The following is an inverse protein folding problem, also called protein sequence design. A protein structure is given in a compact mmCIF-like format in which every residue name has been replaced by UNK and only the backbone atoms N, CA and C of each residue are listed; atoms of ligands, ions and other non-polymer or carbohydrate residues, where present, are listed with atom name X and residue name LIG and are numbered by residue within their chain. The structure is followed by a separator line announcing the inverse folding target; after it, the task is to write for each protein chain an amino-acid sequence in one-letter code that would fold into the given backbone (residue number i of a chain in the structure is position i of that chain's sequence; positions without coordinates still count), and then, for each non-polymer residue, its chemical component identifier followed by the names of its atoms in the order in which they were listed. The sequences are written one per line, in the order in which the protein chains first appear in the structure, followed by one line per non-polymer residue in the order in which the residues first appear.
data_IF_863889425241
#
_entry.id   IF_863889425241
#
_cell.length_a   1.000
_cell.length_b   1.000
_cell.length_c   1.000
_cell.angle_alpha   90.00
_cell.angle_beta   90.00
_cell.angle_gamma   90.00
#
_symmetry.space_group_name_H-M   'P 1'
#
loop_
_entity.id
_entity.type
_entity.pdbx_description
1 polymer ?
#
# COMPACT_ATOMS: atom_id res chain seq x y z
N UNK A 1 34.09 5.09 6.83
CA UNK A 1 32.59 4.91 7.44
C UNK A 1 31.71 4.47 6.26
N UNK A 2 31.01 2.89 5.65
CA UNK A 2 30.41 2.86 4.28
C UNK A 2 29.02 3.84 4.59
N UNK A 3 29.00 4.62 3.21
CA UNK A 3 27.58 5.31 2.94
C UNK A 3 26.24 4.33 3.67
N UNK A 4 25.62 4.56 4.81
CA UNK A 4 24.23 3.43 5.06
C UNK A 4 23.34 3.25 3.82
N UNK A 5 23.46 2.48 3.28
CA UNK A 5 22.30 2.05 1.89
C UNK A 5 21.22 2.19 2.30
N UNK A 6 20.81 2.91 1.21
CA UNK A 6 19.02 3.12 2.14
C UNK A 6 18.28 1.60 1.85
N UNK A 7 17.74 1.15 2.67
CA UNK A 7 16.81 0.08 2.34
C UNK A 7 16.05 0.15 1.34
N UNK A 8 15.65 -0.80 0.59
CA UNK A 8 14.82 -1.08 -0.44
C UNK A 8 13.66 -2.30 -0.11
N UNK A 9 12.36 -1.36 -0.18
CA UNK A 9 11.26 -2.01 0.00
C UNK A 9 10.07 -2.25 -0.82
N UNK A 10 9.68 -3.56 -1.07
CA UNK A 10 8.85 -3.46 -2.59
C UNK A 10 7.41 -4.05 -1.84
N UNK A 11 6.44 -3.22 -2.46
CA UNK A 11 4.81 -3.22 -1.91
C UNK A 11 4.36 -4.05 -3.02
N UNK A 12 3.69 -5.10 -2.57
CA UNK A 12 2.66 -5.51 -3.60
C UNK A 12 1.50 -5.73 -2.84
N UNK A 13 0.61 -4.49 -3.10
CA UNK A 13 -0.95 -4.74 -2.80
C UNK A 13 -1.85 -5.77 -3.48
N UNK A 14 -2.48 -6.11 -2.68
CA UNK A 14 -3.78 -7.21 -3.25
C UNK A 14 -4.47 -6.34 -4.67
N UNK A 15 -4.87 -6.92 -5.55
CA UNK A 15 -5.10 -6.73 -7.06
C UNK A 15 -6.63 -7.01 -7.53
N UNK A 16 -7.39 -7.72 -6.55
CA UNK A 16 -8.42 -8.93 -6.88
C UNK A 16 -9.82 -7.63 -6.56
N UNK A 17 -10.30 -6.94 -7.34
CA UNK A 17 -11.40 -6.08 -6.77
C UNK A 17 -12.98 -7.05 -6.40
N UNK A 18 -12.79 -8.45 -6.72
CA UNK A 18 -13.68 -9.58 -6.76
C UNK A 18 -13.99 -9.49 -5.24
N UNK A 19 -12.47 -8.99 -4.43
CA UNK A 19 -12.63 -9.23 -2.78
C UNK A 19 -13.50 -7.73 -2.67
N UNK A 20 -14.91 -8.13 -1.93
CA UNK A 20 -15.92 -7.24 -1.85
C UNK A 20 -15.50 -6.66 0.28
N UNK A 21 -15.84 -5.37 0.37
CA UNK A 21 -15.77 -5.70 1.77
C UNK A 21 -17.21 -5.98 2.05
N UNK A 22 -17.46 -6.07 3.20
CA UNK A 22 -18.69 -6.05 4.00
C UNK A 22 -19.43 -5.16 3.86
N UNK A 23 -21.07 -5.17 3.31
CA UNK A 23 -21.40 -4.00 2.60
C UNK A 23 -22.22 -2.75 3.13
N UNK A 24 -22.24 -3.45 4.82
CA UNK A 24 -21.86 -2.21 5.60
C UNK A 24 -20.75 -1.65 6.11
N UNK A 25 -19.71 -1.49 6.07
CA UNK A 25 -18.78 -0.90 5.41
C UNK A 25 -18.54 -0.08 4.46
N UNK A 26 -18.23 0.94 4.75
CA UNK A 26 -18.33 2.56 3.37
C UNK A 26 -17.21 3.31 3.30
N UNK A 27 -16.27 3.26 2.47
CA UNK A 27 -15.42 4.34 1.84
C UNK A 27 -16.15 5.13 0.82
N UNK A 28 -16.22 6.90 2.06
CA UNK A 28 -16.86 7.65 0.71
C UNK A 28 -17.84 7.46 0.45
N UNK A 29 -19.27 6.70 1.10
CA UNK A 29 -20.15 6.35 1.05
C UNK A 29 -20.40 5.31 0.14
N UNK A 30 -19.63 4.95 -0.56
CA UNK A 30 -20.05 3.89 -1.47
C UNK A 30 -18.78 2.20 -0.70
N UNK A 31 -19.10 1.40 -0.98
CA UNK A 31 -18.75 0.04 -1.18
C UNK A 31 -17.32 0.00 -1.61
N UNK A 32 -16.27 -0.86 -0.87
CA UNK A 32 -15.54 -0.69 -1.32
C UNK A 32 -14.45 -2.24 -1.73
N UNK A 33 -13.37 -2.63 -1.96
CA UNK A 33 -12.60 -4.05 -1.94
C UNK A 33 -11.32 -3.66 -1.32
N UNK A 34 -10.38 -5.19 -1.47
CA UNK A 34 -9.44 -5.55 -1.16
C UNK A 34 -8.48 -4.45 -1.89
N UNK A 35 -8.24 -4.64 -3.10
CA UNK A 35 -7.33 -4.12 -4.16
C UNK A 35 -7.53 -2.53 -3.83
N UNK A 36 -8.94 -1.22 -3.59
CA UNK A 36 -8.76 0.23 -3.90
C UNK A 36 -8.39 0.03 -2.28
N UNK A 37 -8.62 -0.63 -1.46
CA UNK A 37 -7.95 -0.41 0.04
C UNK A 37 -6.64 -0.80 0.48
N UNK A 38 -6.30 -1.75 -0.22
CA UNK A 38 -4.29 -2.16 -0.21
C UNK A 38 -3.22 -1.67 -1.23
N UNK A 39 -4.27 -0.48 -2.15
CA UNK A 39 -3.39 0.28 -2.99
C UNK A 39 -3.43 1.58 -2.01
N UNK A 40 -4.55 2.16 -1.38
CA UNK A 40 -4.15 3.28 -0.74
C UNK A 40 -3.62 2.94 0.70
N UNK A 41 -3.63 1.78 1.15
CA UNK A 41 -2.91 1.42 2.03
C UNK A 41 -1.18 1.39 2.08
N UNK A 42 -0.86 0.74 0.48
CA UNK A 42 0.53 0.78 -0.05
C UNK A 42 0.96 2.34 -0.44
N UNK A 43 -0.01 3.30 -0.42
CA UNK A 43 0.42 4.65 -1.10
C UNK A 43 0.87 5.53 0.46
N UNK A 44 0.17 5.44 1.34
CA UNK A 44 0.26 5.70 2.62
C UNK A 44 1.77 5.18 3.32
N UNK A 45 2.02 3.96 3.24
CA UNK A 45 2.97 3.61 3.33
C UNK A 45 4.18 3.51 2.71
N UNK A 46 4.06 3.54 1.14
CA UNK A 46 5.31 4.24 0.45
C UNK A 46 5.62 5.59 1.10
N UNK A 47 5.08 6.60 1.18
CA UNK A 47 5.42 7.63 2.07
C UNK A 47 5.64 7.75 3.14
N UNK A 48 5.51 7.02 3.77
CA UNK A 48 5.83 6.79 5.18
C UNK A 48 7.73 6.68 5.54
N UNK A 49 7.58 5.20 4.52
CA UNK A 49 9.07 4.63 4.15
C UNK A 49 10.19 5.53 3.79
N UNK A 50 9.99 6.27 2.58
CA UNK A 50 10.44 7.08 1.87
C UNK A 50 10.68 8.72 2.67
N UNK A 51 9.99 8.97 3.64
CA UNK A 51 10.61 9.89 5.02
C UNK A 51 11.25 9.47 5.82
N UNK A 52 11.10 8.26 5.96
CA UNK A 52 12.02 7.41 7.42
C UNK A 52 13.65 6.97 5.97
N UNK A 53 13.87 7.19 4.83
CA UNK A 53 14.98 6.87 3.84
C UNK A 53 15.14 5.87 3.29
N UNK A 54 13.52 5.05 3.22
CA UNK A 54 13.48 3.78 2.09
C UNK A 54 13.54 4.29 0.47
N UNK A 55 14.77 3.07 -0.02
CA UNK A 55 13.52 3.33 -1.35
C UNK A 55 12.92 2.20 -1.50
N UNK A 56 11.66 2.85 -2.41
CA UNK A 56 10.25 2.22 -2.44
C UNK A 56 9.76 1.85 -3.76
N UNK A 57 9.42 0.28 -4.32
CA UNK A 57 8.44 0.42 -5.29
C UNK A 57 6.83 0.04 -4.59
N UNK A 58 6.59 0.92 -4.80
CA UNK A 58 4.76 0.63 -5.21
C UNK A 58 4.27 -0.17 -5.95
N UNK A 59 4.28 -1.08 -6.50
CA UNK A 59 3.75 -1.90 -7.41
C UNK A 59 2.01 -2.76 -7.48
N UNK A 60 1.19 -1.35 -7.64
CA UNK A 60 -0.04 -1.29 -8.12
C UNK A 60 -0.48 -1.75 -9.74
N UNK A 61 0.97 -2.55 -10.25
CA UNK A 61 0.47 -2.93 -11.60
C UNK A 61 0.56 -4.43 -11.85
N UNK A 62 0.31 -4.81 -12.80
CA UNK A 62 0.44 -6.02 -13.06
C UNK A 62 -0.33 -7.52 -12.08
N UNK A 63 0.05 -8.60 -12.52
CA UNK A 63 -0.16 -9.59 -11.51
C UNK A 63 1.46 -9.90 -10.61
N UNK A 64 0.58 -10.88 -9.16
CA UNK A 64 1.60 -11.67 -8.33
C UNK A 64 3.06 -12.03 -9.05
N UNK A 65 2.54 -12.48 -9.90
CA UNK A 65 3.89 -13.26 -11.06
C UNK A 65 4.88 -12.14 -10.96
N UNK A 66 4.14 -10.94 -12.06
CA UNK A 66 4.96 -10.43 -12.68
C UNK A 66 5.94 -9.26 -11.32
N UNK A 67 4.66 -8.71 -9.74
CA UNK A 67 5.08 -8.19 -9.11
C UNK A 67 6.28 -9.12 -8.44
N UNK A 68 6.37 -10.58 -8.33
CA UNK A 68 7.63 -10.78 -7.44
C UNK A 68 8.89 -11.39 -8.14
N UNK A 69 8.52 -10.83 -9.74
CA UNK A 69 9.57 -11.24 -10.82
C UNK A 69 10.54 -9.61 -10.59
N UNK A 70 9.30 -8.89 -10.30
CA UNK A 70 10.07 -7.39 -10.54
C UNK A 70 11.01 -6.87 -9.33
N UNK A 71 10.24 -7.69 -7.94
CA UNK A 71 10.69 -7.31 -6.65
C UNK A 71 12.65 -8.36 -6.54
N UNK A 72 12.92 -9.15 -7.41
CA UNK A 72 13.79 -9.63 -7.87
C UNK A 72 14.79 -8.94 -8.34
N UNK A 73 14.36 -8.88 -9.53
CA UNK A 73 14.73 -8.35 -10.33
C UNK A 73 15.83 -6.40 -9.49
N UNK A 74 14.68 -5.84 -8.97
CA UNK A 74 15.55 -4.54 -8.29
C UNK A 74 16.10 -4.97 -6.74
N UNK A 75 16.16 -6.16 -6.87
CA UNK A 75 16.64 -6.75 -5.55
C UNK A 75 16.39 -6.38 -4.37
N UNK A 76 15.16 -5.94 -3.97
CA UNK A 76 14.63 -5.79 -2.86
C UNK A 76 15.43 -6.18 -1.73
N UNK A 77 15.49 -5.80 -0.28
CA UNK A 77 16.24 -5.95 0.61
C UNK A 77 14.95 -6.67 1.41
N UNK A 78 13.65 -6.37 1.09
CA UNK A 78 12.37 -6.39 1.81
C UNK A 78 11.17 -6.55 0.72
N UNK A 79 10.47 -7.85 0.90
CA UNK A 79 9.12 -7.57 -0.05
C UNK A 79 7.88 -8.23 0.80
N UNK A 80 6.91 -7.05 0.89
CA UNK A 80 5.29 -6.82 1.61
C UNK A 80 4.40 -7.05 0.71
N UNK A 81 4.03 -8.20 0.75
CA UNK A 81 2.30 -8.29 0.14
C UNK A 81 1.06 -7.78 1.05
N UNK A 82 0.12 -6.88 1.11
CA UNK A 82 -0.41 -6.24 1.59
C UNK A 82 -1.71 -6.42 1.04
N UNK A 83 -2.43 -7.39 1.81
CA UNK A 83 -3.60 -7.96 2.27
C UNK A 83 -4.86 -7.77 3.58
N UNK A 84 -5.75 -8.54 3.26
CA UNK A 84 -7.05 -8.77 4.08
C UNK A 84 -7.87 -9.60 3.83
N UNK A 85 -7.72 -10.19 5.42
CA UNK A 85 -8.58 -11.51 5.28
C UNK A 85 -10.38 -11.58 4.82
N UNK A 86 -10.17 -12.69 4.26
CA UNK A 86 -12.02 -13.37 4.38
C UNK A 86 -12.24 -14.59 5.04
N UNK A 87 -13.30 -14.95 5.41
CA UNK A 87 -13.77 -16.03 5.81
C UNK A 87 -15.29 -16.41 6.14
N UNK A 88 -15.96 -16.03 7.15
CA UNK A 88 -17.41 -16.11 7.46
C UNK A 88 -18.35 -15.21 7.93
N UNK A 89 -17.46 -13.65 7.59
CA UNK A 89 -18.17 -12.66 7.99
C UNK A 89 -17.98 -12.46 10.01
N UNK A 90 -17.46 -13.52 10.56
CA UNK A 90 -17.48 -13.14 12.37
C UNK A 90 -16.65 -13.15 12.68
N UNK A 91 -15.09 -13.52 12.08
CA UNK A 91 -13.80 -13.71 12.53
C UNK A 91 -13.39 -12.33 12.35
N UNK A 92 -12.48 -11.90 13.02
CA UNK A 92 -11.92 -10.37 13.03
C UNK A 92 -10.02 -10.60 13.82
N UNK A 93 -9.35 -9.89 13.71
CA UNK A 93 -8.20 -10.06 13.69
C UNK A 93 -6.96 -9.66 12.93
N UNK A 94 -5.66 -8.95 13.38
CA UNK A 94 -4.57 -9.44 12.37
C UNK A 94 -3.83 -11.01 12.20
N UNK A 95 -3.46 -11.08 11.04
CA UNK A 95 -2.89 -12.45 10.63
C UNK A 95 -1.67 -11.88 9.79
N UNK A 96 -0.25 -12.15 10.45
CA UNK A 96 0.27 -11.84 9.85
C UNK A 96 1.32 -13.46 9.20
N UNK A 97 1.06 -13.80 8.02
CA UNK A 97 2.23 -14.75 7.32
C UNK A 97 3.53 -14.43 6.62
N UNK A 98 4.24 -15.32 6.77
CA UNK A 98 5.81 -14.76 6.70
C UNK A 98 6.28 -16.32 6.48
N UNK A 99 7.75 -16.39 5.63
CA UNK A 99 8.41 -17.28 5.14
C UNK A 99 8.95 -17.86 6.26
N UNK A 100 9.23 -19.44 6.54
CA UNK A 100 9.95 -19.62 7.89
C UNK A 100 12.03 -19.39 7.84
N UNK A 101 12.22 -18.52 7.98
CA UNK A 101 13.38 -17.68 7.90
C UNK A 101 13.47 -16.79 8.83
N UNK A 102 14.50 -16.59 9.01
CA UNK A 102 14.90 -15.97 10.66
C UNK A 102 14.41 -14.10 10.45
N UNK A 103 14.76 -13.69 8.92
CA UNK A 103 14.50 -12.21 9.15
C UNK A 103 13.24 -12.08 8.77
N UNK A 104 12.07 -13.13 7.74
CA UNK A 104 11.09 -12.97 7.48
C UNK A 104 9.73 -13.10 8.74
N UNK A 105 10.84 -14.13 10.01
CA UNK A 105 9.71 -13.84 10.98
C UNK A 105 9.95 -13.07 11.87
N UNK A 106 11.01 -12.35 12.03
CA UNK A 106 11.83 -10.88 12.65
C UNK A 106 10.25 -9.83 12.23
N UNK A 107 10.42 -9.57 10.89
CA UNK A 107 9.58 -8.72 10.81
C UNK A 107 8.36 -9.11 10.57
N UNK A 108 7.95 -9.94 10.30
CA UNK A 108 6.07 -10.72 10.28
C UNK A 108 5.81 -10.68 12.24
N UNK A 109 6.96 -10.70 13.00
CA UNK A 109 6.24 -10.59 14.17
C UNK A 109 6.57 -8.94 14.40
N UNK A 110 7.01 -8.25 14.19
CA UNK A 110 7.52 -6.37 14.67
C UNK A 110 6.36 -5.98 13.98
N UNK A 111 5.57 -6.34 12.57
CA UNK A 111 4.25 -6.08 12.05
C UNK A 111 3.05 -6.24 12.99
N UNK A 112 3.17 -7.72 13.29
CA UNK A 112 2.07 -7.92 14.11
C UNK A 112 1.41 -7.35 15.72
N UNK A 113 2.54 -7.24 16.22
CA UNK A 113 2.90 -6.80 17.58
C UNK A 113 2.72 -5.24 17.41
N UNK A 114 2.93 -4.54 16.32
CA UNK A 114 2.00 -3.44 16.47
C UNK A 114 0.61 -3.08 15.49
N UNK A 115 0.10 -3.70 14.66
CA UNK A 115 -1.35 -4.05 14.17
C UNK A 115 -1.95 -4.15 14.92
N UNK A 116 -1.79 -5.92 15.82
CA UNK A 116 -2.61 -6.57 16.21
C UNK A 116 -3.51 -5.74 17.78
N UNK A 117 -2.75 -4.84 18.42
CA UNK A 117 -3.43 -4.45 19.60
C UNK A 117 -4.74 -3.28 18.91
N UNK A 118 -4.06 -2.93 17.92
CA UNK A 118 -5.10 -1.62 17.18
C UNK A 118 -6.36 -2.14 17.01
N UNK A 119 -6.25 -3.41 16.43
CA UNK A 119 -7.23 -4.20 15.98
C UNK A 119 -8.52 -4.39 16.73
N UNK A 120 -9.81 -4.35 16.38
CA UNK A 120 -11.05 -4.66 17.35
C UNK A 120 -11.16 -6.06 17.10
N UNK A 121 -10.26 -7.22 16.84
CA UNK A 121 -10.60 -8.60 16.78
C UNK A 121 -9.56 -9.26 17.67
N UNK A 122 -9.33 -10.31 17.88
CA UNK A 122 -8.90 -11.33 18.49
C UNK A 122 -7.87 -12.14 18.41
N UNK A 123 -8.27 -12.84 16.77
CA UNK A 123 -8.19 -14.01 16.20
C UNK A 123 -6.62 -13.56 15.85
N UNK A 124 -5.17 -13.13 16.20
CA UNK A 124 -4.48 -12.61 15.94
C UNK A 124 -3.30 -13.34 16.02
N UNK A 125 -2.34 -14.08 14.46
CA UNK A 125 -1.74 -15.21 14.48
C UNK A 125 -0.33 -14.52 13.80
N UNK A 126 0.69 -14.77 14.17
CA UNK A 126 2.06 -14.86 13.23
C UNK A 126 2.00 -16.41 12.93
N UNK A 127 2.06 -16.52 11.06
CA UNK A 127 1.98 -18.04 10.63
C UNK A 127 2.83 -18.60 9.75
N UNK A 128 3.48 -18.89 9.78
CA UNK A 128 4.81 -19.57 8.88
C UNK A 128 4.26 -20.69 7.87
N UNK A 129 4.10 -20.09 6.35
CA UNK A 129 3.77 -20.39 5.08
C UNK A 129 4.43 -20.52 4.15
N UNK A 130 4.73 -22.11 3.86
CA UNK A 130 5.84 -22.17 2.44
C UNK A 130 4.94 -21.91 0.93
N UNK A 131 3.47 -22.62 1.14
CA UNK A 131 2.92 -22.48 -0.56
C UNK A 131 2.15 -21.57 -0.88
N UNK A 132 2.29 -19.78 0.41
CA UNK A 132 1.91 -18.86 -0.49
C UNK A 132 3.12 -18.03 -1.56
N UNK A 133 2.69 -17.99 -2.51
CA UNK A 133 3.48 -17.55 -3.77
C UNK A 133 4.56 -16.15 -3.48
N UNK A 134 4.17 -15.55 -3.27
CA UNK A 134 4.44 -13.85 -2.62
C UNK A 134 5.32 -14.18 -1.47
N UNK A 135 5.58 -15.11 -0.57
CA UNK A 135 6.42 -15.85 0.85
C UNK A 135 7.47 -16.55 0.31
N UNK A 136 7.18 -17.36 -0.74
CA UNK A 136 8.24 -18.52 -1.23
C UNK A 136 9.31 -18.39 -2.73
N UNK A 137 8.54 -17.36 -3.54
CA UNK A 137 9.58 -17.03 -4.80
C UNK A 137 10.19 -15.68 -4.59
N UNK A 138 9.75 -14.74 -3.28
CA UNK A 138 11.05 -13.61 -3.39
C UNK A 138 12.23 -14.50 -2.79
N UNK A 139 13.44 -13.54 -3.36
CA UNK A 139 14.89 -13.98 -2.65
C UNK A 139 15.33 -13.16 -1.68
N UNK A 140 14.64 -12.39 -0.76
CA UNK A 140 14.55 -11.13 0.16
C UNK A 140 13.59 -12.15 1.29
N UNK A 141 13.90 -11.38 2.42
CA UNK A 141 12.78 -11.24 3.62
C UNK A 141 11.50 -11.33 2.47
N UNK A 142 10.16 -11.81 3.52
CA UNK A 142 9.09 -11.97 2.64
C UNK A 142 8.04 -11.85 3.74
N UNK A 143 6.97 -11.00 3.57
CA UNK A 143 5.85 -11.14 4.99
C UNK A 143 4.66 -10.68 3.72
N UNK A 144 3.36 -10.97 4.18
CA UNK A 144 1.81 -11.00 3.99
C UNK A 144 0.93 -10.53 5.16
N UNK A 145 1.15 -9.20 5.43
CA UNK A 145 0.31 -9.12 6.67
C UNK A 145 -1.06 -9.66 5.94
N UNK A 146 -2.05 -9.99 6.71
CA UNK A 146 -3.52 -9.71 6.63
C UNK A 146 -3.86 -8.72 7.70
N UNK A 147 -4.02 -7.51 7.46
CA UNK A 147 -4.12 -6.64 8.80
C UNK A 147 -5.52 -6.57 9.22
N UNK A 148 -6.93 -7.66 8.58
CA UNK A 148 -7.94 -7.48 9.25
C UNK A 148 -8.92 -7.98 8.51
N UNK A 149 -9.88 -8.75 8.56
CA UNK A 149 -10.76 -9.71 7.77
C UNK A 149 -11.77 -9.00 7.38
N UNK A 150 -12.09 -8.13 5.50
CA UNK A 150 -12.84 -7.37 4.99
C UNK A 150 -13.91 -8.03 5.19
N UNK A 151 -14.65 -8.80 5.04
CA UNK A 151 -16.11 -9.33 4.89
C UNK A 151 -16.95 -9.48 6.69
N UNK A 152 -15.70 -8.97 7.55
CA UNK A 152 -16.27 -8.73 9.23
C UNK A 152 -16.95 -7.35 9.15
N UNK A 153 -18.39 -7.23 9.40
CA UNK A 153 -18.56 -5.75 9.14
C UNK A 153 -18.09 -4.35 10.30
N UNK A 154 -17.67 -4.86 11.11
CA UNK A 154 -16.85 -3.65 12.37
C UNK A 154 -15.12 -3.47 12.27
N UNK A 155 -14.37 -4.88 11.53
CA UNK A 155 -13.74 -4.82 11.24
C UNK A 155 -13.13 -4.35 9.58
N UNK A 156 -13.96 -4.84 8.41
CA UNK A 156 -14.00 -4.10 7.10
C UNK A 156 -13.90 -2.10 7.46
N UNK A 157 -14.77 -1.65 8.57
CA UNK A 157 -14.98 -0.11 8.60
C UNK A 157 -13.72 0.30 9.06
N UNK A 158 -13.44 -0.61 10.50
CA UNK A 158 -12.04 -0.49 11.37
C UNK A 158 -10.99 -0.01 10.10
N UNK A 159 -10.82 -1.06 9.26
CA UNK A 159 -9.57 -0.89 8.47
C UNK A 159 -9.93 0.02 7.67
N UNK A 160 -11.01 0.76 7.31
CA UNK A 160 -11.32 1.42 5.88
C UNK A 160 -10.36 3.10 6.84
N UNK A 161 -11.06 3.08 7.91
CA UNK A 161 -11.04 4.55 9.10
C UNK A 161 -9.66 4.53 9.57
N UNK A 162 -8.98 3.06 9.58
CA UNK A 162 -7.40 3.04 9.84
C UNK A 162 -6.62 2.98 9.12
N UNK A 163 -6.84 3.43 8.04
CA UNK A 163 -5.61 2.93 6.73
C UNK A 163 -4.20 3.25 6.96
N UNK A 164 -4.30 4.73 7.58
CA UNK A 164 -2.81 5.54 7.57
C UNK A 164 -2.21 5.00 8.53
N UNK A 165 -3.52 4.82 9.67
CA UNK A 165 -2.54 4.52 11.19
C UNK A 165 -1.66 2.55 10.76
N UNK A 166 -2.45 2.03 9.72
CA UNK A 166 -1.84 0.87 9.74
C UNK A 166 -0.56 0.81 9.21
N UNK A 167 -0.21 2.00 7.98
CA UNK A 167 0.77 2.05 6.90
C UNK A 167 1.83 2.54 8.20
N UNK A 168 1.54 3.40 8.94
CA UNK A 168 2.24 4.31 10.07
C UNK A 168 2.76 3.29 10.97
N UNK A 169 2.40 2.02 11.53
CA UNK A 169 2.66 1.16 12.32
C UNK A 169 3.98 0.22 11.67
N UNK A 170 2.99 0.09 10.25
CA UNK A 170 3.91 -0.95 9.15
C UNK A 170 5.19 -0.01 9.26
N UNK A 171 5.20 0.79 9.08
CA UNK A 171 6.53 1.51 8.33
C UNK A 171 7.58 1.24 9.28
N UNK A 172 6.81 1.90 11.02
CA UNK A 172 7.61 1.30 12.35
C UNK A 172 8.60 0.39 12.05
N UNK A 173 7.69 -0.69 12.18
CA UNK A 173 8.09 -2.41 11.98
C UNK A 173 9.34 -2.78 11.01
N UNK A 174 9.05 -1.70 9.88
CA UNK A 174 10.33 -1.87 8.86
C UNK A 174 11.25 -1.01 9.42
N UNK A 175 11.58 0.26 10.05
CA UNK A 175 12.12 1.06 10.23
C UNK A 175 13.41 0.37 11.55
N UNK A 176 12.10 -0.43 12.49
CA UNK A 176 12.89 -1.02 13.35
C UNK A 176 13.32 -2.59 12.90
N UNK A 177 13.57 -3.31 12.29
CA UNK A 177 14.00 -4.19 11.25
C UNK A 177 15.13 -3.76 10.79
N UNK A 178 15.08 -2.74 9.97
CA UNK A 178 16.51 -2.23 9.55
C UNK A 178 17.12 -1.28 10.64
N UNK A 179 17.07 -1.16 11.50
CA UNK A 179 18.12 -0.53 12.25
C UNK A 179 17.81 0.95 11.76
N UNK A 180 16.50 1.93 11.35
CA UNK A 180 17.00 2.80 11.19
C UNK A 180 15.79 3.81 11.69
N UNK A 181 16.06 4.92 12.09
CA UNK A 181 15.01 6.25 12.47
C UNK A 181 14.11 6.02 11.85
N UNK A 182 12.87 5.92 12.85
CA UNK A 182 11.31 6.52 12.22
C UNK A 182 11.49 7.72 12.70
N UNK A 183 10.68 8.39 11.45
CA UNK A 183 10.30 9.88 11.26
C UNK A 183 9.12 9.96 11.20
N UNK A 184 8.17 10.79 12.25
CA UNK A 184 7.03 10.90 11.83
C UNK A 184 6.24 11.66 10.97
N UNK A 185 5.21 11.66 10.76
CA UNK A 185 4.50 12.73 10.02
C UNK A 185 4.62 13.78 10.50
N UNK A 186 5.03 15.17 10.10
CA UNK A 186 4.54 16.39 10.56
C UNK A 186 3.19 17.01 10.49
N UNK A 187 2.40 16.14 9.54
CA UNK A 187 1.16 16.50 9.42
C UNK A 187 0.42 15.19 8.64
N UNK A 188 -0.61 15.01 9.19
CA UNK A 188 -1.60 14.14 8.41
C UNK A 188 -1.68 14.12 7.57
N UNK A 189 -1.52 13.19 6.50
CA UNK A 189 -1.35 13.02 4.97
C UNK A 189 -2.62 12.81 4.88
N UNK A 190 -3.51 13.31 4.32
CA UNK A 190 -5.29 13.02 3.66
C UNK A 190 -5.41 12.27 2.22
N UNK A 191 -4.83 11.41 1.79
CA UNK A 191 -4.80 10.74 0.59
C UNK A 191 -6.24 10.17 0.12
N UNK A 192 -7.15 10.15 0.67
CA UNK A 192 -8.63 10.20 0.74
C UNK A 192 -8.80 11.62 -0.36
N UNK A 193 -9.92 10.83 -1.62
CA UNK A 193 -10.78 12.00 -2.04
C UNK A 193 -11.88 12.86 -1.25
N UNK A 194 -11.44 14.26 -1.18
CA UNK A 194 -12.83 15.20 -0.08
C UNK A 194 -13.59 14.98 -0.59
N UNK A 195 -14.75 14.76 0.09
CA UNK A 195 -15.98 14.32 -0.58
C UNK A 195 -16.30 15.60 -1.62
N UNK A 196 -16.40 15.63 -2.74
CA UNK A 196 -16.54 16.21 -4.16
C UNK A 196 -17.74 17.61 -3.62
N UNK A 197 -17.48 18.69 -2.93
CA UNK A 197 -18.70 19.25 -2.82
C UNK A 197 -19.57 19.65 -4.20
N UNK A 198 -20.64 19.68 -4.16
CA UNK A 198 -21.59 19.62 -5.74
C UNK A 198 -21.87 21.01 -5.68
N UNK A 199 -20.61 21.59 -5.79
CA UNK A 199 -20.44 23.30 -5.95
C UNK A 199 -19.77 23.28 -7.01
N UNK A 200 -20.10 22.38 -8.10
CA UNK A 200 -19.34 23.06 -9.66
C UNK A 200 -17.84 22.91 -9.83
N UNK A 201 -17.44 23.30 -8.57
CA UNK A 201 -15.55 23.56 -8.94
C UNK A 201 -14.91 22.35 -10.09
N UNK A 202 -14.39 22.96 -10.53
CA UNK A 202 -13.56 22.21 -11.01
C UNK A 202 -12.09 22.17 -10.62
N UNK A 203 -11.32 21.05 -10.30
CA UNK A 203 -9.85 21.56 -9.84
C UNK A 203 -9.21 20.55 -11.17
N UNK A 204 -8.23 21.52 -11.64
CA UNK A 204 -7.08 21.00 -12.24
C UNK A 204 -5.68 20.83 -12.14
N UNK A 205 -5.26 19.59 -12.41
CA UNK A 205 -4.38 19.16 -12.12
C UNK A 205 -3.14 19.18 -13.66
N UNK A 206 -2.13 20.65 -13.60
CA UNK A 206 -1.16 20.75 -14.66
C UNK A 206 -0.39 20.06 -14.74
N UNK A 207 0.21 19.32 -15.38
CA UNK A 207 1.16 18.55 -15.63
C UNK A 207 2.74 18.54 -16.67
N UNK A 208 2.63 20.13 -17.27
CA UNK A 208 3.40 20.89 -17.68
C UNK A 208 2.93 22.12 -18.18
N UNK A 209 3.94 22.82 -18.38
CA UNK A 209 3.52 24.45 -19.53
C UNK A 209 4.89 24.10 -20.27
N UNK A 210 3.99 24.57 -21.75
CA UNK A 210 5.38 24.76 -22.61
C UNK A 210 4.94 25.89 -23.76
N UNK A 211 6.11 26.67 -23.76
CA UNK A 211 5.99 27.83 -25.05
C UNK A 211 5.47 27.38 -26.26
N UNK A 212 5.57 26.35 -27.06
CA UNK A 212 5.59 25.32 -28.53
C UNK A 212 4.14 24.31 -28.22
N UNK A 213 3.36 24.97 -29.31
CA UNK A 213 2.00 23.61 -28.94
C UNK A 213 2.72 22.46 -29.70
N UNK A 214 3.48 22.54 -30.32
CA UNK A 214 4.20 21.38 -30.97
C UNK A 214 4.39 20.45 -30.15
N UNK A 215 5.64 20.66 -29.41
CA UNK A 215 5.69 20.45 -27.74
C UNK A 215 4.94 19.96 -26.86
N UNK A 216 4.21 20.47 -26.68
CA UNK A 216 2.69 20.71 -25.67
C UNK A 216 1.97 19.34 -26.49
N UNK A 217 1.81 19.06 -27.30
CA UNK A 217 1.38 17.90 -28.69
C UNK A 217 2.28 16.96 -27.96
N UNK A 218 3.50 16.97 -28.12
CA UNK A 218 4.34 15.89 -28.03
C UNK A 218 4.49 15.24 -27.40
N UNK A 219 4.04 16.10 -26.19
CA UNK A 219 4.20 15.66 -24.65
C UNK A 219 2.86 14.78 -24.39
N UNK A 220 1.51 15.56 -24.81
CA UNK A 220 0.42 15.45 -24.18
C UNK A 220 0.09 13.68 -25.33
N UNK A 221 0.86 13.10 -26.34
CA UNK A 221 0.37 11.62 -26.84
C UNK A 221 1.63 11.00 -26.02
N UNK A 222 2.26 10.99 -24.98
CA UNK A 222 3.04 10.79 -23.75
C UNK A 222 1.82 10.17 -22.98
N UNK A 223 1.60 11.52 -22.58
CA UNK A 223 0.76 11.74 -21.27
C UNK A 223 -0.57 10.49 -21.55
N UNK A 224 -1.08 10.52 -22.92
CA UNK A 224 -2.24 9.69 -23.05
C UNK A 224 -2.07 8.26 -23.20
N UNK A 225 -0.94 7.83 -23.20
CA UNK A 225 -0.78 6.27 -22.74
C UNK A 225 -1.09 6.33 -21.58
N UNK A 226 -0.90 6.83 -20.73
CA UNK A 226 -1.30 6.67 -19.23
C UNK A 226 -2.67 7.23 -18.38
N UNK A 227 -2.68 8.59 -19.33
CA UNK A 227 -4.28 8.98 -18.43
C UNK A 227 -4.82 9.49 -20.30
N UNK A 228 -6.02 8.51 -20.96
CA UNK A 228 -6.51 8.69 -22.26
C UNK A 228 -7.24 9.57 -22.58
N UNK A 229 -7.83 10.86 -21.62
CA UNK A 229 -8.83 11.81 -21.57
C UNK A 229 -7.91 12.68 -20.90
N UNK A 230 -6.46 12.71 -21.33
CA UNK A 230 -5.64 14.10 -20.82
C UNK A 230 -5.73 15.00 -22.19
N UNK A 231 -5.80 16.73 -22.11
CA UNK A 231 -5.86 17.45 -22.98
C UNK A 231 -4.90 18.66 -22.65
N UNK A 232 -5.09 19.25 -24.11
CA UNK A 232 -3.96 20.50 -23.89
C UNK A 232 -5.01 21.87 -23.46
N UNK A 233 -5.00 22.96 -22.35
CA UNK A 233 -5.92 24.20 -22.28
C UNK A 233 -4.64 25.28 -22.84
N UNK A 234 -5.18 26.12 -23.71
CA UNK A 234 -4.10 27.23 -24.42
C UNK A 234 -4.68 28.59 -22.83
N UNK A 235 -3.67 29.35 -22.36
CA UNK A 235 -3.54 30.29 -21.77
C UNK A 235 -2.59 31.21 -22.51
N UNK A 236 -3.29 32.40 -22.15
CA UNK A 236 -2.49 33.67 -22.85
C UNK A 236 -1.58 34.46 -21.36
N UNK A 237 -0.63 34.37 -21.39
CA UNK A 237 0.26 34.91 -19.87
C UNK A 237 0.09 36.44 -20.39
#
# INVERSE_FOLDING_TARGET
MRAATMPKVFLSPEDRASNVYASEALWNGKTTNEKEQMGRCADYLEIALKRCGCEVINAQYGGMYDRVRDSNNWPADLHIALHTNGFNGKVAGTRVHCYPSEKSRKIGKLIQDRIAPMSPGTSERLIEDTRLYELRAPTMPAVLPEFGFHDNPEEAQWLIDNMEAIAEQTCQAVCEFFGIPYIAPDKQIDLDPEPVPDSGTIYRVQVGAFESKANAEAYLAKVREVLPEAFITEVRV
#
